data_IF_653483113599
#
_entry.id   IF_653483113599
#
_cell.length_a   1.000
_cell.length_b   1.000
_cell.length_c   1.000
_cell.angle_alpha   90.00
_cell.angle_beta   90.00
_cell.angle_gamma   90.00
#
_symmetry.space_group_name_H-M   'P 1'
#
loop_
_entity.id
_entity.type
_entity.pdbx_description
1 polymer ?
#
# COMPACT_ATOMS: atom_id res chain seq x y z
N UNK A 1 73.86 -29.26 19.57
CA UNK A 1 72.94 -30.25 19.38
C UNK A 1 71.51 -29.90 20.12
N UNK A 2 70.69 -29.34 19.65
CA UNK A 2 69.91 -28.96 18.29
C UNK A 2 68.81 -27.80 18.39
N UNK A 3 69.24 -26.69 17.42
CA UNK A 3 68.08 -25.99 17.32
C UNK A 3 67.51 -26.01 16.26
N UNK A 4 66.40 -27.09 16.09
CA UNK A 4 65.66 -27.03 15.04
C UNK A 4 64.34 -27.68 15.23
N UNK A 5 63.58 -26.76 16.19
CA UNK A 5 62.46 -27.26 16.02
C UNK A 5 60.75 -25.86 16.84
N UNK A 6 61.49 -24.48 16.34
CA UNK A 6 60.54 -23.71 16.23
C UNK A 6 60.24 -22.86 15.54
N UNK A 7 60.15 -23.26 14.35
CA UNK A 7 59.88 -22.29 13.05
C UNK A 7 58.43 -22.48 12.45
N UNK A 8 58.19 -24.26 13.04
CA UNK A 8 56.92 -24.69 12.39
C UNK A 8 55.58 -24.34 12.80
N UNK A 9 55.26 -23.72 13.90
CA UNK A 9 54.28 -23.51 14.54
C UNK A 9 53.25 -21.78 14.30
N UNK A 10 54.19 -21.22 13.92
CA UNK A 10 53.83 -19.77 13.87
C UNK A 10 52.95 -19.74 12.79
N UNK A 11 53.43 -20.31 10.97
CA UNK A 11 52.93 -20.30 10.19
C UNK A 11 51.72 -20.93 10.32
N UNK A 12 51.01 -22.24 10.80
CA UNK A 12 49.66 -21.97 10.57
C UNK A 12 48.60 -21.32 11.73
N UNK A 13 49.21 -20.67 12.47
CA UNK A 13 47.84 -19.56 13.31
C UNK A 13 47.47 -18.63 12.02
N UNK A 14 48.69 -17.68 11.14
CA UNK A 14 48.81 -16.72 10.60
C UNK A 14 47.79 -16.89 9.33
N UNK A 15 47.45 -18.16 8.65
CA UNK A 15 46.49 -18.99 7.92
C UNK A 15 44.77 -18.41 8.18
N UNK A 16 45.08 -19.14 9.75
CA UNK A 16 43.19 -19.45 10.22
C UNK A 16 42.88 -18.22 10.25
N UNK A 17 43.51 -16.88 11.29
CA UNK A 17 43.15 -15.88 11.17
C UNK A 17 42.80 -15.27 9.89
N UNK A 18 43.01 -15.18 8.62
CA UNK A 18 42.55 -14.34 7.40
C UNK A 18 41.74 -15.30 6.81
N UNK A 19 41.62 -16.43 7.02
CA UNK A 19 39.98 -16.75 6.50
C UNK A 19 38.95 -17.02 7.53
N UNK A 20 38.91 -16.68 8.42
CA UNK A 20 37.82 -16.24 9.51
C UNK A 20 37.63 -14.42 9.32
N UNK A 21 38.49 -13.68 9.17
CA UNK A 21 38.28 -12.05 8.68
C UNK A 21 37.72 -12.36 7.83
N UNK A 22 37.92 -13.05 6.67
CA UNK A 22 37.51 -12.79 5.39
C UNK A 22 36.06 -13.49 5.03
N UNK A 23 35.63 -14.69 6.11
CA UNK A 23 34.37 -15.02 6.06
C UNK A 23 33.09 -14.21 6.52
N UNK A 24 33.91 -13.43 7.44
CA UNK A 24 32.76 -12.77 8.73
C UNK A 24 32.78 -11.25 7.88
N UNK A 25 33.94 -10.96 6.68
CA UNK A 25 33.55 -9.90 6.05
C UNK A 25 32.52 -9.89 5.00
N UNK A 26 32.52 -11.15 4.17
CA UNK A 26 32.00 -11.47 3.15
C UNK A 26 30.42 -12.04 3.73
N UNK A 27 30.26 -12.38 4.94
CA UNK A 27 28.77 -12.46 5.58
C UNK A 27 28.32 -11.51 6.18
N UNK A 28 28.94 -10.39 6.68
CA UNK A 28 28.33 -8.68 6.79
C UNK A 28 28.26 -8.24 5.61
N UNK A 29 29.26 -8.52 4.62
CA UNK A 29 28.22 -7.84 3.53
C UNK A 29 27.38 -8.42 2.86
N UNK A 30 27.02 -9.25 2.37
CA UNK A 30 25.97 -10.36 2.49
C UNK A 30 24.49 -9.59 3.07
N UNK A 31 24.92 -10.02 4.18
CA UNK A 31 23.62 -9.57 4.92
C UNK A 31 23.39 -8.15 4.93
N UNK A 32 24.29 -6.78 4.77
CA UNK A 32 23.93 -5.37 4.82
C UNK A 32 23.12 -5.12 2.74
N UNK A 33 23.63 -5.95 1.66
CA UNK A 33 22.78 -6.08 0.92
C UNK A 33 21.41 -6.72 0.71
N UNK A 34 21.43 -7.82 1.21
CA UNK A 34 20.26 -8.31 1.51
C UNK A 34 19.15 -8.07 2.30
N UNK A 35 18.74 -6.76 2.55
CA UNK A 35 18.11 -6.15 3.92
C UNK A 35 16.89 -5.83 2.89
N UNK A 36 15.81 -5.80 3.93
CA UNK A 36 14.27 -4.65 3.71
C UNK A 36 14.83 -3.38 3.63
N UNK A 37 15.86 -3.12 3.73
CA UNK A 37 15.60 -1.26 3.89
C UNK A 37 15.95 -0.57 2.91
N UNK A 38 16.53 -1.35 1.73
CA UNK A 38 16.40 -0.73 -0.04
C UNK A 38 15.02 -0.67 -0.34
N UNK A 39 14.49 -1.64 -0.50
CA UNK A 39 12.75 -1.32 -0.95
C UNK A 39 12.20 -0.65 -0.14
N UNK A 40 12.60 -0.75 1.38
CA UNK A 40 11.44 0.59 2.18
C UNK A 40 11.63 1.90 1.91
N UNK A 41 13.18 2.32 2.20
CA UNK A 41 13.95 3.46 1.39
C UNK A 41 13.16 3.71 -0.29
N UNK A 42 13.15 2.51 -0.91
CA UNK A 42 12.51 2.91 -2.63
C UNK A 42 10.96 2.96 -2.39
N UNK A 43 9.85 2.70 -1.40
CA UNK A 43 8.74 3.04 -1.32
C UNK A 43 8.66 4.40 -0.34
N UNK A 44 9.62 4.88 0.58
CA UNK A 44 9.55 5.96 1.17
C UNK A 44 9.84 6.77 0.08
N UNK A 45 10.66 7.11 -0.45
CA UNK A 45 11.03 7.74 -1.73
C UNK A 45 9.92 7.88 -2.84
N UNK A 46 8.96 6.91 -3.20
CA UNK A 46 7.81 7.17 -4.04
C UNK A 46 6.84 7.54 -2.89
N UNK A 47 6.61 7.19 -2.04
CA UNK A 47 5.64 8.10 -1.33
C UNK A 47 5.50 9.37 -1.37
N UNK A 48 6.83 10.03 -0.86
CA UNK A 48 7.40 11.41 -1.01
C UNK A 48 6.96 12.24 -2.45
N UNK A 49 7.18 11.13 -3.36
CA UNK A 49 6.65 11.92 -4.95
C UNK A 49 5.19 11.88 -5.48
N UNK A 50 4.88 10.61 -4.71
CA UNK A 50 3.24 10.66 -4.87
C UNK A 50 2.56 11.80 -4.03
N UNK A 51 2.97 12.20 -3.01
CA UNK A 51 2.25 13.08 -2.00
C UNK A 51 2.42 14.37 -2.64
N UNK A 52 3.91 14.64 -3.20
CA UNK A 52 4.16 16.03 -4.08
C UNK A 52 3.13 15.99 -5.50
N UNK A 53 2.43 14.81 -5.76
CA UNK A 53 1.99 14.90 -7.35
C UNK A 53 0.85 14.87 -6.83
N UNK A 54 -0.12 14.93 -5.36
CA UNK A 54 -1.07 14.60 -5.69
C UNK A 54 -1.60 13.69 -6.34
N UNK A 55 -1.14 12.41 -5.83
CA UNK A 55 -1.99 11.69 -6.62
C UNK A 55 -3.30 10.89 -5.68
N UNK A 56 -4.24 10.81 -6.71
CA UNK A 56 -5.63 10.25 -5.49
C UNK A 56 -5.13 8.95 -5.08
N UNK A 57 -6.24 8.54 -3.97
CA UNK A 57 -6.29 7.16 -3.49
C UNK A 57 -5.85 5.98 -4.68
N UNK A 58 -6.78 6.13 -5.19
CA UNK A 58 -6.80 5.20 -6.34
C UNK A 58 -5.96 5.04 -7.17
N UNK A 59 -5.54 5.96 -7.94
CA UNK A 59 -3.96 6.28 -8.24
C UNK A 59 -3.03 5.89 -7.57
N UNK A 60 -2.55 5.87 -6.44
CA UNK A 60 -1.72 5.95 -5.44
C UNK A 60 -1.75 4.18 -5.22
N UNK A 61 -2.71 3.50 -5.08
CA UNK A 61 -3.04 2.02 -4.83
C UNK A 61 -2.27 1.16 -5.58
N UNK A 62 -2.62 1.56 -7.43
CA UNK A 62 -1.80 1.07 -8.61
C UNK A 62 -0.45 0.98 -8.46
N UNK A 63 -0.13 2.84 -8.55
CA UNK A 63 1.09 2.82 -8.52
C UNK A 63 1.88 1.70 -7.69
N UNK A 64 1.97 1.83 -6.19
CA UNK A 64 2.23 0.85 -5.11
C UNK A 64 2.14 -0.94 -5.89
N UNK A 65 1.14 -1.35 -6.14
CA UNK A 65 1.10 -2.79 -6.75
C UNK A 65 1.86 -3.01 -7.92
N UNK A 66 1.90 -2.15 -8.73
CA UNK A 66 3.09 -2.72 -9.75
C UNK A 66 4.51 -2.20 -9.39
N UNK A 67 4.96 -1.25 -8.54
CA UNK A 67 6.15 -1.08 -7.75
C UNK A 67 7.04 -2.25 -7.30
N UNK A 68 5.98 -2.39 -6.66
CA UNK A 68 6.42 -3.73 -5.88
C UNK A 68 6.16 -5.02 -6.10
N UNK A 69 5.28 -5.45 -7.31
CA UNK A 69 5.21 -6.20 -8.16
C UNK A 69 6.45 -6.68 -8.68
N UNK A 70 6.85 -5.49 -9.49
CA UNK A 70 8.38 -5.70 -10.09
C UNK A 70 9.41 -6.12 -9.21
N UNK A 71 9.23 -4.87 -8.19
CA UNK A 71 10.43 -5.28 -7.55
C UNK A 71 10.57 -6.92 -6.85
N UNK A 72 9.48 -7.41 -6.81
CA UNK A 72 9.35 -8.76 -6.52
C UNK A 72 10.20 -10.04 -7.40
N UNK A 73 8.85 -9.57 -8.57
CA UNK A 73 9.27 -10.63 -9.57
C UNK A 73 10.75 -10.54 -10.32
N UNK A 74 11.45 -9.13 -10.06
CA UNK A 74 12.96 -9.00 -10.56
C UNK A 74 13.97 -9.55 -9.58
N UNK A 75 13.91 -9.65 -7.56
CA UNK A 75 14.56 -10.39 -6.74
C UNK A 75 14.26 -11.10 -6.49
N UNK A 76 13.26 -11.93 -7.18
CA UNK A 76 12.94 -13.80 -6.57
C UNK A 76 14.10 -14.86 -7.46
N UNK A 77 14.47 -15.63 -6.77
CA UNK A 77 15.40 -16.22 -7.10
C UNK A 77 14.93 -17.32 -7.95
N UNK A 78 15.65 -17.98 -8.89
CA UNK A 78 15.15 -18.98 -10.22
C UNK A 78 14.67 -20.05 -9.57
N UNK A 79 15.21 -20.58 -8.13
CA UNK A 79 14.48 -21.32 -7.52
C UNK A 79 13.20 -21.76 -6.72
N UNK A 80 13.07 -22.99 -5.90
CA UNK A 80 11.90 -23.32 -5.75
C UNK A 80 11.04 -22.58 -4.59
N UNK A 81 11.81 -21.62 -4.11
CA UNK A 81 10.68 -21.36 -2.68
C UNK A 81 9.68 -19.95 -2.95
N UNK A 82 10.34 -19.59 -4.25
CA UNK A 82 9.40 -17.73 -4.20
C UNK A 82 9.23 -18.13 -5.95
N UNK A 83 7.78 -18.52 -5.71
CA UNK A 83 6.46 -18.53 -7.12
C UNK A 83 6.70 -17.24 -8.00
N UNK A 84 6.23 -17.34 -9.31
CA UNK A 84 6.27 -15.72 -9.77
C UNK A 84 4.60 -15.71 -9.25
N UNK A 85 4.68 -14.71 -8.69
CA UNK A 85 2.53 -13.85 -8.85
C UNK A 85 2.19 -13.23 -10.11
N UNK A 86 3.19 -12.85 -10.53
CA UNK A 86 2.52 -11.75 -12.02
C UNK A 86 1.91 -13.19 -13.12
N UNK A 87 2.53 -14.57 -13.05
CA UNK A 87 1.70 -15.96 -13.67
C UNK A 87 -0.21 -16.32 -12.74
N UNK A 88 -0.02 -15.79 -11.59
CA UNK A 88 -1.57 -15.91 -11.20
C UNK A 88 -2.40 -14.72 -11.15
N UNK A 89 -1.78 -13.58 -11.74
CA UNK A 89 -2.75 -12.00 -12.12
C UNK A 89 -2.73 -11.82 -13.09
N UNK A 90 -4.07 -11.52 -13.78
CA UNK A 90 -4.59 -11.19 -14.90
C UNK A 90 -3.64 -9.85 -15.72
N UNK A 91 -3.47 -10.37 -17.20
CA UNK A 91 -3.03 -9.57 -18.15
C UNK A 91 -1.73 -9.77 -17.71
N UNK A 92 -0.73 -10.42 -17.12
CA UNK A 92 0.48 -10.50 -17.31
C UNK A 92 1.26 -11.30 -18.13
N UNK A 93 2.27 -10.58 -18.68
CA UNK A 93 3.12 -12.05 -19.47
C UNK A 93 3.95 -12.84 -18.38
N UNK A 94 4.62 -14.13 -19.45
CA UNK A 94 5.43 -15.06 -18.35
C UNK A 94 6.51 -14.07 -17.74
N UNK A 95 7.28 -13.85 -17.09
CA UNK A 95 8.42 -13.68 -16.25
C UNK A 95 9.68 -14.71 -16.93
N UNK A 96 10.66 -14.30 -17.94
CA UNK A 96 11.78 -14.93 -18.26
C UNK A 96 12.56 -15.43 -17.21
N UNK A 97 13.32 -16.56 -17.08
CA UNK A 97 14.14 -17.08 -16.27
C UNK A 97 15.48 -16.17 -16.48
N UNK A 98 16.22 -16.01 -15.16
CA UNK A 98 17.22 -15.15 -15.42
C UNK A 98 18.28 -16.51 -15.83
N UNK A 99 19.54 -15.86 -16.78
CA UNK A 99 20.35 -16.65 -17.12
C UNK A 99 21.96 -16.68 -16.44
N UNK A 100 21.59 -15.26 -16.08
CA UNK A 100 23.27 -14.85 -15.47
C UNK A 100 23.45 -15.19 -13.99
N UNK A 101 24.04 -14.97 -13.11
CA UNK A 101 24.25 -14.27 -11.96
C UNK A 101 24.06 -13.03 -11.69
N UNK A 102 23.31 -12.92 -11.22
CA UNK A 102 22.57 -11.14 -10.54
C UNK A 102 22.97 -11.10 -9.09
N UNK A 103 22.79 -9.93 -8.83
CA UNK A 103 22.00 -9.56 -7.62
C UNK A 103 20.86 -9.43 -6.94
N UNK A 104 20.03 -10.12 -6.55
CA UNK A 104 18.44 -9.91 -6.53
C UNK A 104 18.20 -8.20 -5.69
N UNK A 105 18.76 -7.86 -4.79
CA UNK A 105 18.63 -6.55 -4.58
C UNK A 105 18.54 -5.37 -5.47
N UNK A 106 19.64 -5.47 -6.38
CA UNK A 106 19.91 -4.27 -7.11
C UNK A 106 19.05 -5.14 -8.27
N UNK A 107 18.93 -6.43 -8.59
CA UNK A 107 17.68 -6.45 -9.59
C UNK A 107 16.51 -5.80 -9.83
N UNK A 108 15.61 -5.94 -8.10
CA UNK A 108 14.56 -5.74 -7.87
C UNK A 108 14.31 -4.12 -7.38
N UNK A 109 15.54 -3.31 -6.68
CA UNK A 109 15.24 -2.13 -6.70
C UNK A 109 15.18 -1.50 -8.05
N UNK A 110 16.06 -1.80 -8.96
CA UNK A 110 15.95 -1.49 -10.82
C UNK A 110 14.72 -1.69 -11.22
N UNK A 111 14.25 -2.80 -10.86
CA UNK A 111 13.15 -2.79 -11.60
C UNK A 111 11.65 -2.35 -10.96
N UNK A 112 11.86 -1.55 -9.50
CA UNK A 112 10.68 -1.09 -8.68
C UNK A 112 10.80 0.63 -9.62
N UNK A 113 12.14 0.84 -9.66
CA UNK A 113 12.68 2.52 -9.63
C UNK A 113 12.26 2.62 -11.39
N UNK A 114 12.26 1.27 -12.87
CA UNK A 114 11.87 1.69 -13.64
C UNK A 114 10.60 2.08 -14.02
N UNK A 115 9.39 0.99 -13.14
CA UNK A 115 8.29 1.16 -12.82
C UNK A 115 7.73 2.24 -12.59
N UNK A 116 8.49 2.67 -11.39
CA UNK A 116 8.16 3.94 -10.85
C UNK A 116 7.77 5.47 -11.44
N UNK A 117 9.20 5.45 -11.41
CA UNK A 117 9.56 6.60 -12.61
C UNK A 117 8.81 6.35 -13.86
N UNK A 118 8.02 6.35 -15.00
CA UNK A 118 6.65 5.69 -15.75
C UNK A 118 5.30 5.63 -15.07
N UNK A 119 4.93 5.99 -13.75
CA UNK A 119 3.93 6.04 -13.25
C UNK A 119 3.82 7.45 -12.52
N UNK A 120 4.57 8.14 -12.04
CA UNK A 120 4.98 9.68 -11.01
C UNK A 120 4.96 10.27 -12.26
N UNK A 121 4.60 11.60 -12.04
CA UNK A 121 4.69 13.06 -12.83
C UNK A 121 5.56 13.51 -12.79
N UNK A 122 6.38 13.70 -11.35
CA UNK A 122 7.75 13.95 -11.45
C UNK A 122 9.06 12.76 -11.12
N UNK A 123 9.21 12.31 -12.56
CA UNK A 123 9.98 11.16 -12.72
C UNK A 123 11.36 12.04 -12.42
N UNK A 124 11.50 12.79 -12.67
CA UNK A 124 13.38 13.59 -12.57
C UNK A 124 13.48 13.55 -10.91
N UNK A 125 12.47 13.85 -10.24
CA UNK A 125 12.37 14.06 -8.90
C UNK A 125 13.12 12.93 -8.32
N UNK A 126 12.05 11.64 -8.82
CA UNK A 126 11.94 10.39 -8.43
C UNK A 126 13.54 9.74 -8.50
N UNK A 127 13.49 9.45 -9.95
CA UNK A 127 15.42 9.13 -9.50
C UNK A 127 16.28 9.86 -9.39
N UNK A 128 16.36 10.89 -9.01
CA UNK A 128 17.12 11.46 -8.26
C UNK A 128 17.46 10.89 -6.81
N UNK A 129 16.25 10.64 -6.12
CA UNK A 129 16.00 9.91 -4.89
C UNK A 129 16.49 8.43 -4.93
N UNK A 130 16.25 7.77 -5.97
CA UNK A 130 16.72 6.60 -6.09
C UNK A 130 18.22 6.43 -6.53
N UNK A 131 19.17 7.42 -7.45
CA UNK A 131 20.57 7.29 -7.59
C UNK A 131 20.96 7.09 -6.28
N UNK A 132 20.55 7.80 -5.18
CA UNK A 132 21.63 7.76 -4.37
C UNK A 132 21.30 6.18 -3.07
N UNK A 133 20.39 5.51 -3.47
CA UNK A 133 20.18 3.75 -3.44
C UNK A 133 21.19 3.51 -4.05
N UNK A 134 21.26 3.38 -5.30
CA UNK A 134 21.86 3.00 -6.61
C UNK A 134 23.85 3.17 -5.70
N UNK A 135 24.30 4.49 -5.54
CA UNK A 135 25.68 4.87 -4.90
C UNK A 135 25.66 3.78 -4.47
N UNK A 136 25.36 3.80 -3.49
CA UNK A 136 25.07 3.01 -2.23
C UNK A 136 25.06 1.24 -2.38
N UNK A 137 24.60 1.27 -2.93
CA UNK A 137 24.23 -0.31 -3.37
C UNK A 137 25.68 -0.85 -4.42
N UNK A 138 26.00 0.20 -5.26
CA UNK A 138 27.14 0.20 -6.23
C UNK A 138 28.97 -0.19 -5.65
N UNK A 139 28.65 0.42 -4.45
CA UNK A 139 29.96 0.59 -3.49
C UNK A 139 30.10 -0.63 -2.58
N UNK A 140 28.69 -1.16 -2.34
CA UNK A 140 28.44 -2.58 -2.07
C UNK A 140 28.66 -3.71 -2.50
N UNK A 141 28.20 -3.48 -3.86
CA UNK A 141 28.44 -5.08 -4.62
C UNK A 141 30.17 -5.27 -5.05
N UNK A 142 30.76 -3.98 -5.48
CA UNK A 142 31.97 -3.65 -5.64
C UNK A 142 32.56 -4.86 -6.58
N UNK A 143 31.69 -5.09 -7.45
CA UNK A 143 31.73 -6.18 -9.14
C UNK A 143 30.78 -4.94 -10.05
N UNK A 144 31.26 -4.96 -10.96
CA UNK A 144 30.54 -3.90 -11.76
C UNK A 144 29.78 -4.52 -12.90
N UNK A 145 30.24 -5.62 -13.14
CA UNK A 145 30.00 -6.63 -14.42
C UNK A 145 28.35 -7.14 -13.11
N UNK A 146 28.88 -7.90 -12.65
CA UNK A 146 27.43 -8.43 -11.80
C UNK A 146 26.19 -7.46 -11.26
N UNK A 147 26.75 -5.81 -10.79
CA UNK A 147 25.97 -4.64 -10.87
C UNK A 147 25.45 -4.76 -12.22
N UNK A 148 26.02 -4.21 -13.28
CA UNK A 148 25.66 -4.08 -14.66
C UNK A 148 24.66 -5.24 -14.89
N UNK A 149 24.70 -5.96 -15.12
CA UNK A 149 24.01 -7.23 -15.18
C UNK A 149 22.69 -7.14 -14.26
N UNK A 150 22.43 -7.20 -13.33
CA UNK A 150 21.72 -7.01 -11.87
C UNK A 150 20.71 -5.94 -12.51
N UNK A 151 21.06 -4.74 -13.30
CA UNK A 151 20.01 -3.73 -13.80
C UNK A 151 19.79 -3.68 -15.11
N UNK A 152 20.57 -4.73 -15.71
CA UNK A 152 20.00 -5.02 -17.52
C UNK A 152 18.72 -6.19 -16.86
N UNK A 153 18.66 -7.04 -16.11
CA UNK A 153 17.84 -7.72 -15.97
C UNK A 153 16.49 -6.84 -15.09
N UNK A 154 16.88 -6.26 -13.97
CA UNK A 154 16.17 -5.55 -13.45
C UNK A 154 15.43 -4.57 -14.37
N UNK A 155 15.47 -3.98 -15.58
CA UNK A 155 14.99 -3.45 -16.64
C UNK A 155 13.73 -3.90 -17.42
N UNK A 156 14.63 -5.70 -17.56
CA UNK A 156 13.71 -6.23 -18.57
C UNK A 156 12.64 -6.79 -17.66
N UNK A 157 12.79 -6.79 -16.27
CA UNK A 157 11.07 -7.10 -15.97
C UNK A 157 10.40 -5.60 -15.40
N UNK A 158 11.23 -4.82 -15.30
CA UNK A 158 10.31 -3.70 -15.14
C UNK A 158 9.41 -3.46 -17.02
N UNK A 159 10.14 -4.11 -17.57
CA UNK A 159 9.49 -3.44 -19.14
C UNK A 159 7.88 -4.40 -19.31
N UNK A 160 8.26 -5.43 -18.68
CA UNK A 160 7.19 -6.81 -19.13
C UNK A 160 6.21 -6.29 -18.02
N UNK A 161 6.05 -5.57 -16.44
CA UNK A 161 5.58 -5.61 -15.83
C UNK A 161 4.35 -4.19 -16.03
N UNK A 162 5.77 -3.03 -16.72
CA UNK A 162 5.03 -1.62 -17.26
C UNK A 162 4.02 -1.99 -18.32
N UNK A 163 4.42 -2.79 -19.17
CA UNK A 163 3.49 -3.17 -20.40
C UNK A 163 2.02 -3.52 -20.22
N UNK A 164 2.09 -4.13 -18.90
CA UNK A 164 0.47 -4.37 -18.51
C UNK A 164 -0.04 -3.36 -17.91
N UNK A 165 0.29 -2.44 -17.41
CA UNK A 165 -0.18 -1.02 -16.85
C UNK A 165 -0.19 0.03 -18.00
N UNK A 166 0.17 -0.40 -19.37
CA UNK A 166 -0.38 0.75 -20.17
C UNK A 166 -1.90 -0.02 -21.08
N UNK A 167 -2.46 -1.13 -20.53
CA UNK A 167 -3.50 -2.07 -21.36
C UNK A 167 -4.17 -2.05 -20.09
N UNK A 168 -4.29 -1.75 -18.88
CA UNK A 168 -5.30 -1.89 -18.05
C UNK A 168 -6.32 -1.30 -18.27
N UNK A 169 -6.58 0.39 -19.31
CA UNK A 169 -7.22 0.32 -18.91
C UNK A 169 -7.13 1.78 -18.51
N UNK A 170 -6.37 2.18 -17.56
CA UNK A 170 -5.77 3.46 -16.63
C UNK A 170 -5.97 4.79 -17.46
N UNK A 171 -5.47 4.78 -19.19
CA UNK A 171 -5.41 6.12 -19.85
C UNK A 171 -6.69 5.84 -20.77
N UNK A 172 -7.41 4.64 -20.47
CA UNK A 172 -8.71 4.75 -21.21
C UNK A 172 -9.77 5.85 -20.64
N UNK A 173 -9.56 5.21 -19.22
CA UNK A 173 -10.75 5.91 -17.87
C UNK A 173 -10.93 7.04 -18.53
N UNK A 174 -9.93 8.32 -18.75
CA UNK A 174 -10.13 9.65 -19.22
C UNK A 174 -10.87 9.76 -20.04
N UNK A 175 -11.18 9.41 -21.59
CA UNK A 175 -12.16 9.17 -22.90
C UNK A 175 -13.21 9.15 -22.43
N UNK A 176 -13.18 8.42 -21.05
CA UNK A 176 -15.30 8.75 -20.75
C UNK A 176 -15.99 10.10 -19.94
N UNK A 177 -17.15 10.31 -20.34
CA UNK A 177 -18.01 10.93 -19.82
C UNK A 177 -17.86 11.52 -18.65
N UNK A 178 -17.78 12.56 -18.59
CA UNK A 178 -17.26 12.59 -17.00
C UNK A 178 -18.94 12.44 -15.72
N UNK A 179 -18.71 12.29 -14.76
CA UNK A 179 -20.04 11.93 -13.63
C UNK A 179 -21.26 13.17 -13.78
N UNK A 180 -22.53 12.62 -14.25
CA UNK A 180 -23.51 13.30 -14.17
C UNK A 180 -24.13 13.32 -12.66
N UNK A 181 -23.83 14.53 -12.23
CA UNK A 181 -25.03 14.64 -10.39
C UNK A 181 -26.43 14.82 -11.03
N UNK A 182 -26.92 13.60 -10.15
CA UNK A 182 -28.49 13.93 -10.39
C UNK A 182 -29.48 14.67 -8.93
N UNK A 183 -29.29 15.80 -9.45
CA UNK A 183 -29.89 17.04 -8.73
C UNK A 183 -31.06 16.59 -8.45
N UNK A 184 -31.72 16.39 -8.91
CA UNK A 184 -33.69 15.33 -8.46
C UNK A 184 -33.59 14.81 -7.38
N UNK A 185 -32.39 13.34 -7.45
CA UNK A 185 -32.59 12.64 -6.81
C UNK A 185 -31.78 13.12 -5.43
N UNK A 186 -32.37 12.70 -3.94
CA UNK A 186 -32.43 13.76 -2.92
C UNK A 186 -31.11 12.26 -2.36
N UNK A 187 -31.28 11.59 -2.10
CA UNK A 187 -30.81 10.01 -1.80
C UNK A 187 -29.25 10.11 -2.78
N UNK A 188 -29.04 10.58 -3.54
CA UNK A 188 -27.72 10.44 -4.47
C UNK A 188 -26.78 11.42 -3.74
N UNK A 189 -25.34 10.94 -4.17
CA UNK A 189 -24.41 11.94 -4.18
C UNK A 189 -24.00 13.23 -4.44
N UNK A 190 -23.75 14.40 -4.33
CA UNK A 190 -23.24 15.72 -4.47
C UNK A 190 -22.26 16.27 -4.01
N UNK A 191 -21.51 16.65 -4.74
CA UNK A 191 -19.96 17.44 -4.16
C UNK A 191 -20.70 18.43 -2.90
N UNK A 192 -19.46 18.22 -2.16
CA UNK A 192 -19.91 18.66 -0.71
C UNK A 192 -18.77 19.98 -0.53
N UNK A 193 -19.13 20.87 0.52
CA UNK A 193 -17.96 22.03 0.74
C UNK A 193 -17.01 21.45 1.71
N UNK A 194 -15.75 22.08 1.49
CA UNK A 194 -15.94 23.63 0.87
C UNK A 194 -15.64 24.07 -0.38
N UNK A 195 -15.24 22.94 -1.36
CA UNK A 195 -14.74 22.87 -2.04
C UNK A 195 -15.36 22.51 -3.89
N UNK A 196 -16.53 21.89 -3.44
CA UNK A 196 -17.21 21.13 -4.19
C UNK A 196 -16.35 20.48 -5.34
N UNK A 197 -15.38 19.71 -5.27
CA UNK A 197 -14.57 18.97 -6.15
C UNK A 197 -15.37 18.18 -6.60
N UNK A 198 -15.69 17.98 -8.04
CA UNK A 198 -16.33 16.67 -8.95
C UNK A 198 -15.69 15.77 -8.76
N UNK A 199 -16.42 14.69 -8.85
CA UNK A 199 -16.54 13.11 -8.96
C UNK A 199 -14.95 12.31 -9.10
N UNK A 200 -14.50 12.12 -8.19
CA UNK A 200 -12.96 11.52 -8.39
C UNK A 200 -12.46 10.20 -8.60
N UNK A 201 -12.57 9.97 -9.73
CA UNK A 201 -12.67 8.76 -10.42
C UNK A 201 -13.73 7.59 -10.91
N UNK A 202 -14.88 8.46 -11.62
CA UNK A 202 -15.71 7.28 -11.62
C UNK A 202 -16.21 6.05 -12.50
N UNK A 203 -14.58 6.64 -12.98
CA UNK A 203 -14.90 4.59 -14.13
C UNK A 203 -13.42 4.08 -13.52
N UNK A 204 -13.08 4.31 -12.30
CA UNK A 204 -11.94 3.16 -11.91
C UNK A 204 -12.39 1.66 -11.61
N UNK A 205 -13.67 1.64 -11.90
CA UNK A 205 -14.00 0.33 -11.53
C UNK A 205 -13.58 -0.20 -13.39
N UNK A 206 -13.67 0.33 -14.47
CA UNK A 206 -13.29 -0.31 -15.44
C UNK A 206 -12.00 -0.56 -15.93
N UNK A 207 -10.88 -0.28 -14.83
CA UNK A 207 -9.92 -0.96 -15.07
C UNK A 207 -9.63 -2.41 -14.56
N UNK A 208 -8.92 -3.06 -15.74
CA UNK A 208 -8.33 -4.35 -15.58
C UNK A 208 -7.65 -4.87 -13.95
N UNK A 209 -8.42 -5.49 -13.19
CA UNK A 209 -8.17 -5.77 -11.71
C UNK A 209 -7.13 -6.73 -11.73
N UNK A 210 -6.16 -6.78 -10.78
CA UNK A 210 -4.81 -7.55 -10.93
C UNK A 210 -5.44 -9.19 -10.33
N UNK A 211 -5.93 -9.46 -9.27
CA UNK A 211 -6.16 -10.86 -9.04
C UNK A 211 -7.55 -11.04 -8.82
N UNK A 212 -8.30 -10.39 -8.71
CA UNK A 212 -9.93 -10.68 -8.75
C UNK A 212 -10.43 -10.55 -10.16
N UNK A 213 -11.81 -11.13 -10.54
CA UNK A 213 -12.14 -11.38 -11.98
C UNK A 213 -13.04 -10.49 -12.52
N UNK A 214 -13.32 -9.36 -11.72
CA UNK A 214 -14.35 -8.45 -11.84
C UNK A 214 -14.50 -7.37 -10.52
N UNK A 215 -14.79 -6.32 -10.85
CA UNK A 215 -15.46 -4.99 -10.03
C UNK A 215 -15.73 -5.47 -9.25
N UNK A 216 -17.09 -6.23 -9.43
CA UNK A 216 -18.26 -6.64 -8.93
C UNK A 216 -18.51 -8.11 -7.87
N UNK A 217 -17.54 -8.47 -7.96
CA UNK A 217 -16.84 -9.88 -7.70
C UNK A 217 -17.55 -10.21 -6.30
N UNK A 218 -17.20 -8.91 -4.98
CA UNK A 218 -17.81 -8.93 -3.59
C UNK A 218 -18.46 -7.86 -3.85
N UNK A 219 -19.75 -7.45 -4.42
CA UNK A 219 -20.78 -6.75 -4.08
C UNK A 219 -20.96 -6.92 -2.19
N UNK A 220 -21.31 -5.87 -2.03
CA UNK A 220 -21.89 -5.69 -0.51
C UNK A 220 -23.34 -5.78 -0.29
N UNK A 221 -23.96 -6.12 0.77
CA UNK A 221 -25.39 -6.36 0.28
C UNK A 221 -25.98 -4.88 0.45
N UNK A 222 -27.41 -4.38 -0.07
CA UNK A 222 -27.84 -4.23 0.10
C UNK A 222 -27.48 -2.51 0.92
N UNK A 223 -27.21 -1.62 0.55
CA UNK A 223 -27.08 -0.46 1.73
C UNK A 223 -28.66 -0.09 2.32
N UNK A 224 -28.59 0.33 2.87
CA UNK A 224 -29.62 1.19 3.72
C UNK A 224 -30.81 1.96 2.91
N UNK A 225 -31.88 2.06 2.33
CA UNK A 225 -33.00 2.97 1.59
C UNK A 225 -33.19 3.90 2.07
N UNK A 226 -32.78 5.53 1.43
CA UNK A 226 -32.85 6.45 1.72
C UNK A 226 -34.01 6.86 2.11
N UNK A 227 -34.09 7.50 3.10
CA UNK A 227 -35.26 8.11 3.65
C UNK A 227 -35.54 9.32 4.59
N UNK A 228 -36.17 10.20 4.69
CA UNK A 228 -36.35 11.32 5.34
C UNK A 228 -37.39 11.35 6.40
N UNK A 229 -37.72 10.31 6.86
CA UNK A 229 -38.88 10.24 7.32
C UNK A 229 -37.90 9.74 8.64
N UNK A 230 -38.09 10.75 9.84
CA UNK A 230 -37.06 11.09 11.53
C UNK A 230 -37.87 9.27 12.48
N UNK A 231 -38.41 8.46 11.58
CA UNK A 231 -38.79 6.87 12.39
C UNK A 231 -37.84 5.73 10.87
N UNK A 232 -37.70 6.41 10.07
CA UNK A 232 -36.87 5.11 8.94
C UNK A 232 -35.56 5.19 10.31
N UNK A 233 -34.79 3.53 9.28
CA UNK A 233 -33.65 3.16 9.81
C UNK A 233 -32.72 4.37 9.07
N UNK A 234 -32.52 4.92 7.80
CA UNK A 234 -31.75 5.70 7.42
C UNK A 234 -31.14 7.21 8.09
N UNK A 235 -32.50 7.89 8.72
CA UNK A 235 -32.89 8.83 9.60
C UNK A 235 -31.84 8.57 10.82
N UNK A 236 -32.24 7.36 11.52
CA UNK A 236 -31.31 7.08 12.45
C UNK A 236 -30.14 7.06 12.47
N UNK A 237 -29.63 6.38 11.62
CA UNK A 237 -28.11 6.06 11.16
C UNK A 237 -27.70 7.55 10.62
N UNK A 238 -27.90 8.76 10.44
CA UNK A 238 -27.33 9.75 10.36
C UNK A 238 -27.22 10.62 11.45
N UNK A 239 -28.68 10.27 12.64
CA UNK A 239 -28.64 10.64 13.42
C UNK A 239 -27.74 10.31 14.54
N UNK A 240 -27.16 8.65 14.45
CA UNK A 240 -26.18 8.28 15.29
C UNK A 240 -24.40 8.91 14.67
N UNK A 241 -23.88 9.59 13.24
CA UNK A 241 -23.10 9.99 12.99
C UNK A 241 -22.99 11.51 13.67
N UNK A 242 -24.37 12.33 13.53
CA UNK A 242 -24.47 13.48 13.97
C UNK A 242 -24.44 13.20 15.37
N UNK A 243 -24.91 12.47 16.76
CA UNK A 243 -24.33 12.47 17.80
C UNK A 243 -22.85 11.82 18.23
N UNK A 244 -22.52 11.32 17.36
CA UNK A 244 -21.22 10.86 17.89
C UNK A 244 -20.02 11.52 17.32
N UNK A 245 -20.15 12.55 16.30
CA UNK A 245 -19.27 13.42 16.28
C UNK A 245 -19.54 14.77 17.12
N UNK A 246 -20.72 15.20 18.04
CA UNK A 246 -20.89 15.77 18.54
C UNK A 246 -20.23 15.84 19.84
N UNK A 247 -20.02 14.35 20.30
CA UNK A 247 -19.87 13.57 21.50
C UNK A 247 -18.14 13.14 21.03
N UNK A 248 -17.52 13.34 20.84
CA UNK A 248 -16.32 12.43 20.63
C UNK A 248 -15.36 12.86 21.93
N UNK A 249 -14.11 12.00 22.72
CA UNK A 249 -13.29 12.07 22.89
C UNK A 249 -12.07 12.62 22.67
N UNK A 250 -11.25 13.31 22.99
CA UNK A 250 -10.27 13.58 22.90
C UNK A 250 -9.26 12.57 21.61
N UNK A 251 -9.24 11.65 22.41
CA UNK A 251 -8.88 9.53 21.21
C UNK A 251 -9.41 9.74 20.56
N UNK A 252 -11.25 9.64 20.17
CA UNK A 252 -11.24 9.44 19.31
C UNK A 252 -11.01 10.30 18.24
N UNK A 253 -10.84 11.52 18.43
CA UNK A 253 -10.68 12.61 17.50
C UNK A 253 -9.20 12.33 16.95
N UNK A 254 -8.31 11.74 17.87
CA UNK A 254 -7.37 11.34 17.44
C UNK A 254 -6.78 10.24 16.45
N UNK A 255 -7.74 9.60 16.62
CA UNK A 255 -7.90 8.43 15.66
C UNK A 255 -8.81 8.75 14.65
N UNK A 256 -9.55 9.60 14.39
CA UNK A 256 -9.89 10.65 13.20
C UNK A 256 -8.93 10.57 12.27
N UNK A 257 -7.98 11.49 12.79
CA UNK A 257 -7.21 12.20 12.50
C UNK A 257 -6.40 11.54 11.80
N UNK A 258 -6.01 11.02 12.83
CA UNK A 258 -4.33 9.92 12.08
C UNK A 258 -4.38 8.58 11.22
N UNK A 259 -6.32 8.54 10.74
CA UNK A 259 -6.38 7.51 9.70
C UNK A 259 -6.90 8.50 8.61
N UNK A 260 -6.94 9.85 8.77
CA UNK A 260 -7.76 10.57 7.52
C UNK A 260 -7.04 10.32 6.11
N UNK A 261 -5.78 10.26 6.02
CA UNK A 261 -5.06 9.56 4.78
C UNK A 261 -5.87 10.40 3.34
N UNK A 262 -6.06 11.48 3.72
CA UNK A 262 -6.94 12.48 2.89
C UNK A 262 -5.97 13.49 1.74
N UNK A 263 -5.36 13.15 0.53
CA UNK A 263 -4.18 13.54 -0.14
C UNK A 263 -5.11 15.06 -0.61
N UNK A 264 -6.06 14.89 -0.68
CA UNK A 264 -6.83 15.96 -1.43
C UNK A 264 -7.66 17.49 -0.21
N UNK A 265 -7.34 17.10 0.90
CA UNK A 265 -7.85 18.01 1.75
C UNK A 265 -7.82 19.45 1.13
N UNK A 266 -8.66 20.06 1.17
CA UNK A 266 -8.63 21.47 1.21
C UNK A 266 -8.21 22.50 2.14
N UNK A 267 -7.33 23.51 1.69
CA UNK A 267 -7.60 24.36 2.83
C UNK A 267 -7.46 26.07 2.54
N UNK A 268 -8.46 26.48 2.44
CA UNK A 268 -9.04 27.94 1.68
C UNK A 268 -8.84 29.02 2.99
N UNK A 269 -7.63 29.79 2.40
CA UNK A 269 -7.06 31.06 3.37
C UNK A 269 -7.32 32.34 2.34
N UNK A 270 -8.59 32.88 2.26
CA UNK A 270 -8.78 34.22 1.62
C UNK A 270 -9.01 33.38 0.01
N UNK A 271 -8.18 34.10 -1.00
CA UNK A 271 -7.96 33.52 -2.53
C UNK A 271 -7.31 32.31 -2.60
N UNK A 272 -6.59 31.68 -1.52
CA UNK A 272 -5.79 30.84 -1.94
C UNK A 272 -5.93 29.74 -1.61
N UNK A 273 -5.83 28.19 -2.21
CA UNK A 273 -6.39 27.06 -1.64
C UNK A 273 -5.30 26.51 -1.45
N UNK A 274 -4.68 25.51 -0.23
CA UNK A 274 -3.47 25.35 -0.03
C UNK A 274 -4.30 23.28 -0.19
N UNK A 275 -3.54 22.43 -0.64
CA UNK A 275 -3.63 21.28 0.01
C UNK A 275 -2.48 20.63 0.69
N UNK A 276 -3.66 20.08 1.97
CA UNK A 276 -2.62 19.47 2.49
C UNK A 276 -1.73 18.30 2.43
N UNK A 277 -0.55 18.00 2.66
CA UNK A 277 -0.15 16.97 1.73
C UNK A 277 -0.12 15.72 2.91
N UNK A 278 -1.16 14.69 2.38
CA UNK A 278 -0.72 13.91 3.13
C UNK A 278 -0.98 11.78 2.67
N UNK A 279 -0.46 11.59 3.21
CA UNK A 279 -0.49 10.37 2.62
C UNK A 279 -1.55 9.42 2.04
N UNK A 280 -1.92 8.66 1.67
CA UNK A 280 -3.20 7.73 1.31
C UNK A 280 -3.17 6.50 1.89
N UNK A 281 -4.19 5.98 2.01
CA UNK A 281 -4.80 4.93 3.07
C UNK A 281 -3.85 3.57 2.17
N UNK A 282 -3.71 3.73 0.90
CA UNK A 282 -2.42 2.58 0.50
C UNK A 282 -1.38 2.85 0.52
N UNK A 283 -0.96 4.10 0.65
CA UNK A 283 1.01 4.19 1.14
C UNK A 283 0.70 4.33 2.30
N UNK A 284 -0.20 4.58 3.64
CA UNK A 284 -0.15 3.93 4.53
C UNK A 284 -0.01 2.57 5.16
N UNK A 285 -0.68 1.87 4.57
CA UNK A 285 -0.62 0.37 4.64
C UNK A 285 0.68 -0.31 4.22
N UNK A 286 1.10 0.67 3.01
CA UNK A 286 2.60 -0.11 2.76
C UNK A 286 3.40 0.38 3.84
N UNK A 287 3.43 1.30 4.34
CA UNK A 287 4.44 2.06 5.26
C UNK A 287 4.62 1.17 6.33
N UNK A 288 3.24 0.72 6.83
CA UNK A 288 3.30 -0.07 8.14
C UNK A 288 3.88 -1.34 7.63
N UNK A 289 3.76 -1.80 6.58
CA UNK A 289 4.40 -3.23 5.76
C UNK A 289 6.05 -3.25 5.93
N UNK A 290 6.37 -1.19 5.31
CA UNK A 290 7.95 -1.78 5.71
C UNK A 290 8.15 -1.71 6.87
N UNK A 291 7.72 -1.22 7.92
CA UNK A 291 7.72 -1.19 9.53
C UNK A 291 8.05 -2.53 9.94
N UNK A 292 6.81 -3.36 9.34
CA UNK A 292 6.62 -4.89 9.98
C UNK A 292 8.40 -5.84 8.93
N UNK A 293 8.29 -5.48 8.18
CA UNK A 293 9.64 -5.64 7.19
C UNK A 293 10.85 -5.64 8.09
N UNK A 294 11.18 -4.41 8.67
CA UNK A 294 11.69 -3.98 9.38
C UNK A 294 12.07 -4.72 10.35
N UNK A 295 11.08 -4.71 10.99
CA UNK A 295 10.99 -5.10 12.72
C UNK A 295 11.29 -7.09 12.41
N UNK A 296 10.81 -7.58 11.12
CA UNK A 296 11.39 -9.30 11.09
C UNK A 296 12.49 -9.70 10.64
N UNK A 297 13.40 -8.21 10.45
CA UNK A 297 14.75 -8.40 10.02
C UNK A 297 14.83 -8.94 8.31
N UNK A 298 13.19 -8.83 7.52
CA UNK A 298 13.31 -9.74 6.16
C UNK A 298 14.65 -8.78 5.05
N UNK A 299 15.02 -10.05 3.86
CA UNK A 299 15.60 -9.76 3.08
C UNK A 299 15.01 -8.76 2.13
N UNK A 300 15.31 -8.30 1.18
CA UNK A 300 15.11 -7.29 0.26
C UNK A 300 13.82 -8.19 -0.61
N UNK A 301 13.92 -9.66 -0.72
CA UNK A 301 13.35 -9.99 -1.54
C UNK A 301 11.87 -10.55 -1.00
N UNK A 302 12.12 -11.12 0.48
CA UNK A 302 10.96 -11.32 1.42
C UNK A 302 10.11 -10.20 1.74
N UNK A 303 10.82 -8.87 1.95
CA UNK A 303 10.08 -7.48 2.12
C UNK A 303 9.21 -7.31 0.56
N UNK A 304 9.65 -7.43 -0.17
CA UNK A 304 9.17 -7.25 -1.85
C UNK A 304 8.14 -8.22 -1.70
N UNK A 305 7.79 -9.60 -1.82
CA UNK A 305 6.95 -10.28 -2.16
C UNK A 305 5.59 -9.70 -0.88
N UNK A 306 6.01 -9.51 0.47
CA UNK A 306 5.05 -8.83 1.21
C UNK A 306 4.38 -7.48 0.90
N UNK A 307 5.34 -6.46 0.48
CA UNK A 307 4.94 -5.48 0.00
C UNK A 307 4.34 -5.51 -1.50
N UNK A 308 4.55 -6.63 -2.39
CA UNK A 308 3.79 -6.83 -3.65
C UNK A 308 1.95 -7.71 -3.26
N UNK A 309 2.05 -8.60 -2.20
CA UNK A 309 1.06 -9.07 -1.75
C UNK A 309 -0.04 -7.92 -1.50
N UNK A 310 0.19 -6.97 -0.37
CA UNK A 310 -0.01 -5.77 0.11
C UNK A 310 -0.42 -5.07 -1.26
N UNK A 311 0.48 -4.61 -1.86
CA UNK A 311 -0.14 -3.64 -3.06
C UNK A 311 -0.73 -4.12 -4.16
N UNK A 312 -1.20 -5.87 -4.27
CA UNK A 312 -2.37 -6.10 -5.20
C UNK A 312 -3.54 -5.99 -4.42
N UNK A 313 -3.75 -6.32 -2.89
CA UNK A 313 -4.98 -6.17 -2.19
C UNK A 313 -5.20 -5.05 -2.36
N UNK A 314 -4.39 -3.84 -2.46
CA UNK A 314 -4.57 -2.28 -2.20
C UNK A 314 -5.50 -2.03 -3.56
N UNK A 315 -4.62 -2.34 -4.24
CA UNK A 315 -5.38 -1.85 -6.07
C UNK A 315 -6.76 -2.83 -5.79
N UNK A 316 -6.94 -3.71 -6.07
CA UNK A 316 -8.11 -4.19 -5.90
C UNK A 316 -9.13 -3.98 -5.35
N UNK A 317 -8.62 -3.34 -3.51
CA UNK A 317 -9.69 -2.99 -2.81
C UNK A 317 -10.37 -1.44 -3.49
N UNK A 318 -9.69 -1.21 -4.39
CA UNK A 318 -9.90 0.23 -4.70
C UNK A 318 -10.78 0.54 -5.72
N UNK A 319 -10.62 -0.93 -6.65
CA UNK A 319 -11.51 -1.18 -7.74
C UNK A 319 -13.40 -1.75 -7.22
N UNK A 320 -12.74 -2.52 -6.18
CA UNK A 320 -14.33 -3.00 -5.84
C UNK A 320 -15.24 -2.15 -5.34
N UNK A 321 -14.52 -0.60 -4.28
CA UNK A 321 -14.92 0.06 -3.41
C UNK A 321 -15.61 1.16 -4.45
N UNK A 322 -14.74 1.28 -5.86
CA UNK A 322 -15.25 2.62 -6.51
C UNK A 322 -16.44 1.48 -7.42
N UNK A 323 -16.58 0.48 -8.10
CA UNK A 323 -17.46 -0.48 -8.12
C UNK A 323 -18.80 0.20 -7.40
N UNK A 324 -19.09 -0.52 -6.16
CA UNK A 324 -19.69 -0.15 -5.59
C UNK A 324 -20.31 1.38 -5.19
N UNK A 325 -19.36 2.12 -4.83
CA UNK A 325 -19.56 3.77 -4.61
C UNK A 325 -20.09 4.87 -5.55
N UNK A 326 -19.68 4.18 -7.18
CA UNK A 326 -20.68 4.70 -8.30
C UNK A 326 -22.15 3.89 -8.39
N UNK A 327 -21.77 2.90 -8.57
CA UNK A 327 -23.36 2.20 -8.38
C UNK A 327 -24.52 2.67 -7.44
N UNK A 328 -24.19 2.48 -6.60
CA UNK A 328 -25.07 2.59 -5.02
C UNK A 328 -25.52 4.16 -5.33
N UNK A 329 -24.22 5.08 -5.87
CA UNK A 329 -24.44 6.70 -5.47
C UNK A 329 -25.02 6.96 -4.21
N UNK A 330 -25.08 6.84 -3.06
CA UNK A 330 -25.11 6.78 -1.59
C UNK A 330 -24.82 8.49 -1.64
N UNK A 331 -25.75 9.54 -0.96
CA UNK A 331 -25.46 10.57 -0.29
C UNK A 331 -24.58 10.55 1.25
N UNK A 332 -23.60 11.35 0.97
CA UNK A 332 -22.93 11.90 2.80
C UNK A 332 -23.68 12.08 4.03
N UNK A 333 -22.92 11.75 4.92
CA UNK A 333 -23.83 12.34 6.13
C UNK A 333 -23.71 13.46 5.94
N UNK A 334 -22.51 14.40 5.67
CA UNK A 334 -23.01 15.89 5.89
C UNK A 334 -23.74 16.98 5.13
N UNK A 335 -24.21 15.91 3.89
CA UNK A 335 -25.04 16.68 2.64
C UNK A 335 -26.85 15.98 3.28
N UNK A 336 -26.53 14.85 4.13
CA UNK A 336 -27.99 14.96 4.54
C UNK A 336 -28.06 15.35 6.08
N UNK A 337 -26.91 15.26 6.97
CA UNK A 337 -27.26 15.75 8.29
C UNK A 337 -27.77 17.58 7.82
N UNK A 338 -26.78 18.55 7.07
CA UNK A 338 -27.47 19.76 7.30
C UNK A 338 -28.31 19.92 6.13
N UNK A 339 -28.92 19.25 5.82
CA UNK A 339 -30.41 18.94 4.72
C UNK A 339 -31.37 19.11 6.06
N UNK A 340 -31.31 18.21 6.73
CA UNK A 340 -32.28 17.22 7.32
C UNK A 340 -32.42 17.43 9.08
N UNK A 341 -31.57 17.70 9.68
CA UNK A 341 -30.83 17.05 10.80
C UNK A 341 -30.81 19.25 11.57
N UNK A 342 -29.25 19.31 11.10
CA UNK A 342 -28.82 20.48 11.88
C UNK A 342 -28.39 21.02 10.36
N UNK A 343 -28.43 22.71 9.84
CA UNK A 343 -27.60 23.17 8.55
C UNK A 343 -26.19 23.60 8.96
N UNK A 344 -25.81 23.90 10.33
CA UNK A 344 -24.56 24.03 10.61
C UNK A 344 -23.83 23.38 10.75
N UNK A 345 -24.00 21.93 11.13
CA UNK A 345 -22.65 20.92 11.33
C UNK A 345 -22.28 20.40 10.50
N UNK A 346 -21.06 19.79 10.94
CA UNK A 346 -19.79 19.59 10.17
C UNK A 346 -19.00 18.45 10.21
N UNK A 347 -18.90 17.80 9.67
CA UNK A 347 -17.91 16.64 10.08
C UNK A 347 -16.77 16.86 10.32
N UNK A 348 -15.41 16.04 11.08
CA UNK A 348 -14.58 16.80 11.76
C UNK A 348 -13.34 16.57 10.27
N UNK A 349 -13.37 15.74 9.79
CA UNK A 349 -12.73 15.41 8.46
C UNK A 349 -13.17 16.45 7.24
N UNK A 350 -12.58 16.05 6.47
CA UNK A 350 -13.07 16.71 5.24
C UNK A 350 -13.91 15.77 4.09
N UNK A 351 -15.45 15.78 3.76
CA UNK A 351 -16.08 14.66 3.28
C UNK A 351 -15.30 14.64 1.63
N UNK A 352 -14.78 13.41 1.04
CA UNK A 352 -14.31 13.27 0.17
C UNK A 352 -15.06 13.22 -1.02
N UNK A 353 -14.57 13.95 -2.01
CA UNK A 353 -15.62 13.81 -3.32
C UNK A 353 -15.65 12.47 -3.93
N UNK A 354 -16.53 11.83 -3.69
CA UNK A 354 -16.96 10.51 -4.49
C UNK A 354 -18.11 9.88 -3.04
N UNK A 355 -19.05 8.88 -3.68
CA UNK A 355 -20.49 8.00 -3.01
C UNK A 355 -20.08 7.74 -2.03
N UNK A 356 -20.79 7.49 -0.83
CA UNK A 356 -20.58 7.30 0.53
C UNK A 356 -20.12 5.58 0.44
N UNK A 357 -20.98 4.73 -0.28
CA UNK A 357 -20.96 3.46 0.26
C UNK A 357 -19.84 2.81 -0.98
N UNK A 358 -18.91 1.61 -0.50
CA UNK A 358 -18.43 1.29 1.07
C UNK A 358 -17.86 2.30 1.50
N UNK A 359 -17.31 2.46 2.87
CA UNK A 359 -16.20 2.84 3.34
C UNK A 359 -14.69 2.36 2.24
N UNK A 360 -14.29 3.00 1.57
CA UNK A 360 -13.04 2.30 0.74
C UNK A 360 -11.94 2.26 2.18
N UNK A 361 -11.42 3.28 2.95
CA UNK A 361 -10.91 3.01 4.14
C UNK A 361 -11.30 1.36 4.75
N UNK A 362 -12.07 0.88 5.15
CA UNK A 362 -12.66 0.02 6.14
C UNK A 362 -11.96 -1.11 4.66
N UNK A 363 -11.96 -1.24 3.32
CA UNK A 363 -11.95 -2.11 2.01
C UNK A 363 -10.57 -2.56 2.34
N UNK A 364 -9.75 -1.26 2.33
CA UNK A 364 -8.47 -1.54 2.05
C UNK A 364 -7.79 -1.68 3.03
N UNK A 365 -8.05 -1.45 4.21
CA UNK A 365 -7.49 -1.74 5.76
C UNK A 365 -7.63 -2.80 5.89
N UNK A 366 -9.29 -3.54 5.63
CA UNK A 366 -9.21 -5.01 6.53
C UNK A 366 -8.53 -6.44 5.32
N UNK A 367 -8.37 -6.37 3.83
CA UNK A 367 -7.76 -6.68 2.99
C UNK A 367 -6.01 -6.80 3.43
N UNK A 368 -5.56 -5.71 3.18
CA UNK A 368 -4.09 -5.08 3.88
C UNK A 368 -3.48 -6.37 5.27
N UNK A 369 -4.45 -5.69 6.22
CA UNK A 369 -4.52 -6.37 7.77
C UNK A 369 -4.67 -7.78 7.63
N UNK A 370 -5.38 -8.63 6.23
CA UNK A 370 -5.56 -9.97 6.43
C UNK A 370 -4.10 -10.67 5.79
N UNK A 371 -3.88 -10.03 4.43
CA UNK A 371 -2.47 -10.97 4.09
C UNK A 371 -1.56 -10.38 5.10
N UNK A 372 -1.30 -9.29 5.80
CA UNK A 372 -0.25 -9.04 7.06
C UNK A 372 -0.09 -10.50 8.35
N UNK A 373 -2.28 -10.61 8.56
CA UNK A 373 -2.20 -11.40 9.48
C UNK A 373 -1.56 -13.26 9.00
N UNK A 374 -1.84 -13.37 7.31
CA UNK A 374 -1.57 -14.45 6.98
C UNK A 374 -0.35 -15.01 7.22
N UNK A 375 0.59 -14.32 6.83
CA UNK A 375 2.04 -13.95 6.96
C UNK A 375 3.06 -13.88 8.32
N UNK A 376 2.18 -13.33 8.80
CA UNK A 376 3.23 -12.90 10.41
C UNK A 376 2.26 -13.30 11.83
N UNK A 377 0.88 -13.70 11.31
CA UNK A 377 0.20 -14.07 12.52
C UNK A 377 -1.11 -13.39 13.35
N UNK A 378 -1.79 -13.69 13.43
CA UNK A 378 -2.88 -12.73 14.59
C UNK A 378 -2.12 -12.06 15.88
N UNK A 379 -1.49 -12.50 16.27
CA UNK A 379 -0.84 -11.52 17.50
C UNK A 379 0.24 -10.71 16.99
N UNK A 380 0.70 -10.83 15.74
CA UNK A 380 1.43 -9.76 15.82
C UNK A 380 1.82 -8.32 16.56
N UNK A 381 2.37 -7.96 17.13
CA UNK A 381 2.26 -6.12 17.60
C UNK A 381 3.38 -5.36 17.20
N UNK A 382 2.80 -4.23 16.71
CA UNK A 382 3.97 -2.95 16.38
C UNK A 382 3.49 -2.11 16.31
N UNK A 383 4.30 -1.09 16.16
CA UNK A 383 3.99 0.22 16.13
C UNK A 383 3.79 1.25 15.00
N UNK A 384 2.84 2.08 14.76
CA UNK A 384 2.85 2.61 13.64
C UNK A 384 2.76 4.03 14.02
N UNK A 385 4.54 4.34 13.11
CA UNK A 385 4.87 5.52 12.95
C UNK A 385 4.69 6.44 11.66
N UNK A 386 4.13 6.08 11.07
CA UNK A 386 3.63 6.57 9.34
C UNK A 386 3.44 8.13 9.07
N UNK A 387 3.05 8.15 10.38
CA UNK A 387 1.78 9.87 10.35
C UNK A 387 2.71 10.88 11.31
N UNK A 388 4.05 10.36 11.52
CA UNK A 388 5.52 11.29 12.02
C UNK A 388 5.50 12.71 10.97
N UNK A 389 5.97 11.95 9.89
CA UNK A 389 5.94 13.02 8.73
C UNK A 389 4.63 14.05 8.89
N UNK A 390 4.11 14.05 9.37
CA UNK A 390 3.15 15.00 9.44
C UNK A 390 2.11 15.33 10.27
N UNK A 391 3.02 15.36 11.36
CA UNK A 391 2.95 16.18 13.00
C UNK A 391 1.96 15.25 13.67
N UNK A 392 1.57 13.59 13.52
CA UNK A 392 0.94 12.96 14.33
C UNK A 392 1.92 12.07 15.01
N UNK A 393 0.98 11.85 16.47
CA UNK A 393 1.90 10.53 17.26
C UNK A 393 2.11 9.22 16.74
N UNK A 394 2.89 8.50 17.25
CA UNK A 394 2.68 7.12 16.83
C UNK A 394 1.67 6.64 17.72
N UNK A 395 1.30 5.38 16.76
CA UNK A 395 0.06 4.51 17.64
C UNK A 395 0.74 2.62 17.52
N UNK A 396 0.26 2.22 18.81
CA UNK A 396 0.39 0.80 19.12
C UNK A 396 -0.74 -0.44 19.07
N UNK A 397 -0.36 -1.00 17.89
CA UNK A 397 -1.54 -1.98 17.91
C UNK A 397 -0.49 -2.97 18.55
N UNK A 398 -1.53 -4.60 19.08
CA UNK A 398 -1.31 -5.72 19.58
C UNK A 398 -1.61 -6.49 18.23
N UNK A 399 -2.51 -6.21 17.33
CA UNK A 399 -2.63 -7.00 15.87
C UNK A 399 -2.82 -5.71 14.72
N UNK A 400 -2.64 -6.02 13.19
CA UNK A 400 -2.75 -6.20 11.93
C UNK A 400 -4.27 -5.74 12.19
N UNK A 401 -5.58 -6.60 12.46
CA UNK A 401 -7.06 -6.65 12.85
C UNK A 401 -7.25 -5.58 12.92
N UNK A 402 -6.65 -5.54 14.70
CA UNK A 402 -7.19 -4.02 15.76
C UNK A 402 -6.65 -2.74 14.90
N UNK A 403 -5.84 -2.37 14.25
CA UNK A 403 -5.42 -1.59 13.01
C UNK A 403 -6.09 -1.36 12.30
N UNK A 404 -6.78 -1.88 11.63
CA UNK A 404 -7.88 -2.03 10.26
C UNK A 404 -9.24 -1.56 11.28
N UNK A 405 -9.20 -2.23 12.55
CA UNK A 405 -10.31 -2.03 12.88
C UNK A 405 -10.50 -0.40 13.51
N UNK A 406 -9.56 0.01 14.13
CA UNK A 406 -9.74 1.43 14.64
C UNK A 406 -9.38 2.33 12.82
N UNK A 407 -8.82 1.85 11.53
CA UNK A 407 -9.07 2.60 10.77
C UNK A 407 -10.06 2.68 9.86
N UNK A 408 -11.09 1.44 10.35
CA UNK A 408 -12.52 1.29 10.04
C UNK A 408 -13.47 2.28 10.52
N UNK A 409 -13.08 2.46 12.11
CA UNK A 409 -14.20 3.12 13.01
C UNK A 409 -13.86 5.11 12.62
N UNK A 410 -12.41 4.93 12.16
CA UNK A 410 -12.02 6.41 12.00
C UNK A 410 -13.30 7.36 11.07
N UNK A 411 -13.63 6.54 10.30
CA UNK A 411 -14.44 7.16 9.31
C UNK A 411 -16.18 7.49 9.19
N UNK A 412 -16.54 6.81 10.56
CA UNK A 412 -17.71 6.69 11.69
C UNK A 412 -17.28 7.97 12.50
N UNK A 413 -15.97 8.27 13.31
CA UNK A 413 -15.72 8.85 14.13
C UNK A 413 -15.15 10.80 13.38
N UNK A 414 -14.82 10.51 12.01
CA UNK A 414 -14.69 11.75 11.09
C UNK A 414 -15.99 12.18 10.60
N UNK A 415 -17.01 11.90 10.54
CA UNK A 415 -18.26 12.24 10.24
C UNK A 415 -18.31 12.06 9.07
N UNK A 416 -18.02 11.41 8.28
CA UNK A 416 -17.92 11.12 6.59
C UNK A 416 -18.47 9.82 5.93
N UNK A 417 -18.90 9.17 6.85
CA UNK A 417 -19.30 7.61 6.44
C UNK A 417 -20.85 7.11 7.56
N UNK A 418 -21.84 6.90 7.10
CA UNK A 418 -22.49 6.10 8.51
C UNK A 418 -22.13 4.53 8.51
N UNK A 419 -22.16 4.20 9.46
CA UNK A 419 -21.96 2.82 10.33
C UNK A 419 -21.82 1.72 9.50
N UNK A 420 -22.99 1.61 8.29
CA UNK A 420 -23.38 0.11 7.75
C UNK A 420 -22.23 0.15 6.53
N UNK A 421 -21.96 1.32 6.09
CA UNK A 421 -21.10 1.43 5.06
C UNK A 421 -19.98 1.20 5.77
N UNK A 422 -19.52 1.12 6.77
CA UNK A 422 -18.42 0.55 7.45
C UNK A 422 -18.14 -0.48 7.84
N UNK A 423 -18.67 -1.01 8.37
CA UNK A 423 -19.15 -2.78 8.36
C UNK A 423 -19.10 -3.68 7.00
N UNK A 424 -20.13 -3.02 6.04
CA UNK A 424 -19.74 -3.69 4.28
C UNK A 424 -18.81 -3.34 3.95
N UNK A 425 -17.74 -2.12 4.15
CA UNK A 425 -16.34 -2.41 3.81
C UNK A 425 -15.76 -3.20 4.37
N UNK A 426 -15.51 -3.18 5.90
CA UNK A 426 -14.91 -4.37 6.63
C UNK A 426 -15.06 -6.01 5.93
N UNK A 427 -16.48 -6.22 5.99
CA UNK A 427 -16.64 -7.35 4.92
C UNK A 427 -16.40 -7.93 3.90
N UNK A 428 -16.76 -6.71 2.84
CA UNK A 428 -15.96 -6.08 1.21
C UNK A 428 -14.51 -7.16 1.56
N UNK A 429 -13.72 -6.27 2.24
CA UNK A 429 -12.12 -6.19 2.52
C UNK A 429 -12.04 -7.54 2.75
N UNK A 430 -12.75 -8.23 3.78
CA UNK A 430 -12.27 -9.47 4.08
C UNK A 430 -12.35 -10.70 3.30
N UNK A 431 -13.49 -10.63 2.22
CA UNK A 431 -13.67 -11.26 1.17
C UNK A 431 -13.22 -11.22 -0.21
N UNK A 432 -12.50 -10.25 -0.11
CA UNK A 432 -11.31 -10.22 -1.09
C UNK A 432 -9.61 -10.14 -0.62
N UNK A 433 -9.75 -10.30 0.79
CA UNK A 433 -7.93 -10.44 1.33
C UNK A 433 -8.27 -12.04 1.25
N UNK A 434 -9.58 -13.21 1.85
CA UNK A 434 -9.49 -14.14 2.13
C UNK A 434 -9.08 -15.08 0.19
N UNK A 435 -9.80 -14.09 -0.36
CA UNK A 435 -9.43 -14.28 -2.01
C UNK A 435 -8.49 -14.33 -2.31
N UNK A 436 -7.47 -13.44 -2.12
CA UNK A 436 -6.13 -12.88 -3.04
C UNK A 436 -4.82 -14.17 -2.08
N UNK A 437 -5.59 -14.62 -0.69
CA UNK A 437 -4.44 -15.25 0.02
C UNK A 437 -4.57 -16.97 -0.40
N UNK A 438 -5.51 -16.93 -0.96
CA UNK A 438 -5.98 -18.39 -1.61
C UNK A 438 -5.38 -18.42 -2.62
N UNK A 439 -5.28 -17.55 -3.74
CA UNK A 439 -5.39 -17.59 -5.32
C UNK A 439 -3.65 -17.31 -5.21
N UNK A 440 -2.99 -16.03 -4.51
CA UNK A 440 -1.47 -16.22 -4.49
C UNK A 440 -1.15 -17.10 -3.09
N UNK A 441 -1.15 -18.15 -2.50
CA UNK A 441 -0.66 -19.26 -1.36
C UNK A 441 0.54 -20.15 -2.35
N UNK A 442 1.11 -19.33 -1.57
CA UNK A 442 2.64 -20.64 -1.51
C UNK A 442 3.20 -21.21 -0.50
N UNK A 443 2.76 -21.46 0.48
CA UNK A 443 3.25 -21.73 1.87
C UNK A 443 4.29 -21.25 2.34
N UNK A 444 4.62 -19.89 1.78
CA UNK A 444 5.18 -19.24 2.33
C UNK A 444 4.45 -18.35 3.75
N UNK A 445 5.47 -18.43 4.70
CA UNK A 445 4.98 -17.54 5.96
C UNK A 445 6.30 -17.34 6.70
N UNK A 446 5.96 -16.60 7.77
CA UNK A 446 6.78 -15.45 8.39
C UNK A 446 6.88 -15.42 10.00
N UNK A 447 5.70 -16.56 10.57
CA UNK A 447 5.35 -16.41 11.88
C UNK A 447 6.44 -16.60 12.73
N UNK A 448 7.13 -17.55 12.22
CA UNK A 448 8.01 -18.02 12.98
C UNK A 448 10.05 -16.46 13.35
N UNK A 449 10.26 -16.86 13.94
CA UNK A 449 11.55 -15.90 13.90
C UNK A 449 12.70 -15.57 13.06
N UNK A 450 12.95 -16.70 12.10
CA UNK A 450 14.09 -16.91 11.10
C UNK A 450 13.51 -16.50 9.83
N UNK A 451 14.11 -15.92 8.98
CA UNK A 451 13.89 -15.76 7.68
C UNK A 451 14.40 -16.87 6.77
N UNK A 452 13.22 -17.49 5.60
CA UNK A 452 13.39 -18.32 4.97
C UNK A 452 14.37 -18.70 4.11
N UNK A 453 15.19 -17.69 3.57
CA UNK A 453 16.46 -17.55 3.20
C UNK A 453 17.74 -18.35 3.81
N UNK A 454 17.82 -17.77 5.18
CA UNK A 454 18.51 -17.96 6.13
C UNK A 454 18.76 -19.51 6.27
N UNK A 455 17.47 -20.20 6.10
CA UNK A 455 17.11 -22.09 6.35
C UNK A 455 18.26 -22.18 5.07
N UNK A 456 18.36 -21.70 4.02
CA UNK A 456 18.63 -22.38 2.63
C UNK A 456 20.24 -22.24 2.11
N UNK A 457 20.99 -21.65 3.12
CA UNK A 457 22.40 -21.90 3.02
C UNK A 457 23.15 -22.50 4.22
#
# INVERSE_FOLDING_TARGET
MDMRFSIFFITSLFLFGFSRCNQNSAELVNKNINSSKWINQSNKNLTDIIVTDVFSPPQTSRIYAYTNLASYEASRPNDIVFNSLSERLNGFESIPKNKYKIDPTVAGITAFTYVGKNLVYDSVAFINTQDAIFNKLYNIVSNNNLFKASQEYGELIGKIILKRSQSDGYLERTAYSGFIVDENDLGKWKPTPPAYIDALEPHWSKLLPFAIDSSNQFQPSENTIFSINKNSTFYKEAVQVYNKVNNLTDEQKQIAMFWDCNPNQSNNFGHLMYNDQQISPAGHWIHITCQVAEQKKLSNTEASYVLAKVGITLADSFIISWDEKYRSNLIRPETYINKYIDAEWKPILETPPFPEHTSAHSVASRGASLILTNLFGDNFAFIDSTEIPFGLPVRKYKSFKQASDEAAISRLLGGIHYKPAVEAGKKQGEDLGNFIINKLDDGINFKTANSIISELN
#
